data_IF_087786106744
#
_entry.id   IF_087786106744
#
_cell.length_a   1.000
_cell.length_b   1.000
_cell.length_c   1.000
_cell.angle_alpha   90.00
_cell.angle_beta   90.00
_cell.angle_gamma   90.00
#
_symmetry.space_group_name_H-M   'P 1'
#
loop_
_entity.id
_entity.type
_entity.pdbx_description
1 polymer ?
#
# COMPACT_ATOMS: atom_id res chain seq x y z
N UNK A 1 9.32 -1.95 18.70
CA UNK A 1 8.76 -0.54 18.79
C UNK A 1 7.62 0.28 17.20
N UNK A 2 6.44 0.50 17.84
CA UNK A 2 5.86 1.07 16.66
C UNK A 2 6.29 1.97 16.35
N UNK A 3 6.83 2.64 14.98
CA UNK A 3 7.33 3.69 14.82
C UNK A 3 5.89 4.64 14.41
N UNK A 4 5.65 5.47 15.14
CA UNK A 4 4.71 6.74 14.98
C UNK A 4 4.70 7.20 13.83
N UNK A 5 3.45 6.66 12.79
CA UNK A 5 3.52 7.56 11.19
C UNK A 5 3.22 8.81 11.11
N UNK A 6 4.13 9.74 10.85
CA UNK A 6 3.97 11.05 11.24
C UNK A 6 3.27 11.80 9.87
N UNK A 7 2.48 12.57 9.75
CA UNK A 7 2.13 13.00 8.55
C UNK A 7 3.09 13.76 8.28
N UNK A 8 3.57 13.30 6.91
CA UNK A 8 4.09 14.28 6.19
C UNK A 8 5.73 13.50 6.26
N UNK A 9 5.56 12.27 6.96
CA UNK A 9 6.75 11.51 6.82
C UNK A 9 6.89 10.63 5.48
N UNK A 10 8.44 10.63 4.59
CA UNK A 10 8.64 9.75 3.43
C UNK A 10 9.12 8.78 3.91
N UNK A 11 9.05 7.19 3.74
CA UNK A 11 8.71 6.13 4.33
C UNK A 11 9.37 5.59 2.86
N UNK A 12 10.50 4.72 3.08
CA UNK A 12 10.87 4.14 1.51
C UNK A 12 10.96 2.00 2.04
N UNK A 13 12.10 1.29 1.34
CA UNK A 13 11.88 -0.07 1.58
C UNK A 13 11.00 -0.55 2.15
N UNK A 14 9.58 -0.21 1.71
CA UNK A 14 8.64 -1.26 2.29
C UNK A 14 8.25 -1.95 0.62
N UNK A 15 7.26 -3.46 0.64
CA UNK A 15 6.64 -3.81 -0.52
C UNK A 15 5.25 -3.62 0.18
N UNK A 16 4.58 -3.19 -0.92
CA UNK A 16 3.19 -3.14 -0.87
C UNK A 16 2.82 -4.12 -2.56
N UNK A 17 1.10 -4.33 -1.96
CA UNK A 17 0.65 -4.87 -2.97
C UNK A 17 -0.72 -3.92 -3.79
N UNK A 18 -0.91 -4.56 -5.12
CA UNK A 18 -2.52 -4.26 -5.21
C UNK A 18 -3.71 -4.84 -4.54
N UNK A 19 -4.44 -4.58 -4.44
CA UNK A 19 -5.79 -5.70 -3.51
C UNK A 19 -7.07 -5.17 -4.27
N UNK A 20 -7.81 -5.64 -4.60
CA UNK A 20 -9.44 -5.45 -4.64
C UNK A 20 -10.15 -4.65 -3.24
N UNK A 21 -10.44 -3.91 -3.19
CA UNK A 21 -10.58 -3.27 -1.37
C UNK A 21 -12.49 -3.98 -1.80
N UNK A 22 -12.71 -4.74 -1.14
CA UNK A 22 -14.12 -5.56 -0.53
C UNK A 22 -15.35 -4.13 -0.48
N UNK A 23 -14.93 -3.31 0.44
CA UNK A 23 -15.82 -2.53 0.76
C UNK A 23 -16.10 -1.32 -0.49
N UNK A 24 -15.39 -0.93 -1.29
CA UNK A 24 -15.40 0.00 -2.10
C UNK A 24 -15.23 -0.28 -3.99
N UNK A 25 -15.08 -2.12 -4.22
CA UNK A 25 -14.52 -2.52 -5.45
C UNK A 25 -13.43 -1.70 -6.02
N UNK A 26 -12.91 -0.97 -5.45
CA UNK A 26 -11.84 0.13 -6.18
C UNK A 26 -10.33 -0.91 -6.42
N UNK A 27 -9.44 -0.71 -6.80
CA UNK A 27 -7.88 -1.43 -6.46
C UNK A 27 -7.52 -0.47 -6.00
N UNK A 28 -6.87 -0.77 -5.11
CA UNK A 28 -5.82 0.09 -4.11
C UNK A 28 -4.93 -0.90 -3.62
N UNK A 29 -4.02 -0.25 -2.66
CA UNK A 29 -2.55 -0.59 -2.58
C UNK A 29 -2.33 -0.40 -0.92
N UNK A 30 -2.08 -1.51 -0.68
CA UNK A 30 -1.40 -1.92 1.07
C UNK A 30 -0.29 -2.29 0.96
N UNK A 31 0.45 -2.30 2.58
CA UNK A 31 1.84 -2.97 3.06
C UNK A 31 1.64 -4.23 2.91
N UNK A 32 2.42 -5.03 2.51
CA UNK A 32 2.64 -6.25 2.90
C UNK A 32 2.89 -6.08 4.45
N UNK A 33 2.72 -7.77 5.02
CA UNK A 33 2.70 -7.90 6.68
C UNK A 33 3.84 -8.03 6.79
N UNK A 34 4.47 -7.90 8.02
CA UNK A 34 5.95 -8.37 8.97
C UNK A 34 6.76 -7.30 8.28
N UNK A 35 5.86 -5.98 8.19
CA UNK A 35 7.01 -4.88 7.95
C UNK A 35 6.08 -3.97 9.12
N UNK A 36 6.70 -2.79 9.50
CA UNK A 36 6.74 -1.82 10.29
C UNK A 36 5.81 -0.83 10.03
N UNK A 37 4.57 -1.03 9.41
CA UNK A 37 3.53 -0.93 9.17
C UNK A 37 2.44 -1.54 8.94
N UNK A 38 1.27 -0.28 9.41
CA UNK A 38 -0.26 -1.36 9.32
C UNK A 38 -0.38 -2.29 8.17
N UNK A 39 -0.96 -3.10 7.60
CA UNK A 39 -1.25 -3.76 6.94
C UNK A 39 -2.99 -3.24 6.67
N UNK A 40 -3.62 -2.49 7.55
CA UNK A 40 -5.19 -2.03 7.37
C UNK A 40 -4.98 -1.04 6.78
N UNK A 41 -4.04 0.23 6.51
CA UNK A 41 -4.24 0.90 6.22
C UNK A 41 -3.87 1.18 4.48
N UNK A 42 -4.45 1.85 3.60
CA UNK A 42 -4.04 2.29 2.33
C UNK A 42 -3.82 3.43 2.25
N UNK A 43 -2.74 2.73 1.21
CA UNK A 43 -1.56 3.57 0.55
C UNK A 43 -1.95 4.62 -0.59
N UNK A 44 -1.65 6.07 -0.88
CA UNK A 44 -1.96 6.79 -1.54
C UNK A 44 -1.00 6.87 -3.14
N UNK A 45 -1.63 6.10 -3.92
CA UNK A 45 -0.91 6.00 -5.21
C UNK A 45 -1.52 6.51 -6.20
N UNK A 46 -1.00 6.85 -7.82
CA UNK A 46 -1.87 6.85 -8.91
C UNK A 46 -2.44 6.15 -9.24
N UNK A 47 -3.76 6.57 -9.92
CA UNK A 47 -4.60 5.97 -10.30
C UNK A 47 -4.19 4.91 -11.27
N UNK A 48 -3.41 5.37 -12.52
CA UNK A 48 -2.84 5.20 -13.61
C UNK A 48 -2.55 3.91 -13.48
N UNK A 49 -1.49 4.10 -12.15
CA UNK A 49 -0.27 3.64 -12.13
C UNK A 49 -0.90 1.66 -11.75
N UNK A 50 -1.62 1.87 -10.54
CA UNK A 50 -2.25 0.58 -10.10
C UNK A 50 -3.28 -0.26 -11.07
N UNK A 51 -3.75 1.15 -11.71
CA UNK A 51 -5.14 0.58 -12.87
C UNK A 51 -4.24 -0.42 -13.90
N UNK A 52 -2.28 0.27 -14.33
CA UNK A 52 -1.77 -0.52 -14.94
C UNK A 52 -1.62 -1.91 -14.96
N UNK A 53 -1.49 -2.60 -13.53
CA UNK A 53 -0.93 -3.54 -13.31
C UNK A 53 -2.00 -4.59 -12.88
N UNK A 54 -2.00 -6.23 -12.85
CA UNK A 54 -2.79 -7.04 -12.38
C UNK A 54 -3.09 -6.94 -10.77
N UNK A 55 -4.38 -6.96 -9.99
CA UNK A 55 -4.22 -7.54 -8.76
C UNK A 55 -3.83 -8.42 -8.10
N UNK A 56 -2.83 -7.64 -7.35
CA UNK A 56 -1.53 -8.87 -6.33
C UNK A 56 -0.62 -8.60 -6.98
N UNK A 57 -0.09 -7.18 -7.66
CA UNK A 57 1.38 -6.90 -8.08
C UNK A 57 1.76 -6.97 -6.91
N UNK A 58 3.20 -6.59 -6.61
CA UNK A 58 3.98 -6.17 -5.77
C UNK A 58 4.72 -5.13 -6.27
N UNK A 59 4.76 -4.24 -5.06
CA UNK A 59 5.35 -2.99 -5.25
C UNK A 59 6.82 -2.60 -4.73
N UNK A 60 8.01 -2.30 -4.89
CA UNK A 60 8.88 -1.66 -4.20
C UNK A 60 9.27 0.10 -4.11
N UNK A 61 8.63 0.59 -2.56
CA UNK A 61 8.93 1.56 -2.66
C UNK A 61 9.90 2.20 -1.43
#
# INVERSE_FOLDING_TARGET
MEKALVIGAIVGEFKCESFKDPGTGRIRVRPLGNQSLPTKIVIECSSSERKAHPVGTKFRI
#
